data_IF_668171854421
#
_entry.id   IF_668171854421
#
_cell.length_a   1.000
_cell.length_b   1.000
_cell.length_c   1.000
_cell.angle_alpha   90.00
_cell.angle_beta   90.00
_cell.angle_gamma   90.00
#
_symmetry.space_group_name_H-M   'P 1'
#
loop_
_entity.id
_entity.type
_entity.pdbx_description
1 polymer ?
#
# COMPACT_ATOMS: atom_id res chain seq x y z
N UNK A 1 1.21 9.78 -41.40
CA UNK A 1 1.84 9.00 -40.39
C UNK A 1 1.63 9.80 -39.43
N UNK A 2 1.51 11.05 -39.12
CA UNK A 2 1.98 11.83 -37.89
C UNK A 2 0.34 11.96 -37.48
N UNK A 3 -0.61 12.12 -38.10
CA UNK A 3 -1.84 12.11 -37.05
C UNK A 3 -2.06 10.55 -36.40
N UNK A 4 -2.21 9.50 -36.58
CA UNK A 4 -2.08 8.80 -35.48
C UNK A 4 -1.18 8.38 -34.41
N UNK A 5 -0.15 9.29 -34.44
CA UNK A 5 0.62 9.49 -33.01
C UNK A 5 -0.02 10.43 -32.45
N UNK A 6 -0.48 11.65 -32.50
CA UNK A 6 -1.32 12.89 -32.28
C UNK A 6 -2.51 11.92 -31.57
N UNK A 7 -3.24 11.29 -32.16
CA UNK A 7 -4.99 10.48 -31.78
C UNK A 7 -4.18 9.51 -30.65
N UNK A 8 -3.37 8.93 -30.55
CA UNK A 8 -2.77 8.19 -29.55
C UNK A 8 -2.16 8.49 -28.52
N UNK A 9 -1.54 9.89 -28.49
CA UNK A 9 -0.97 10.34 -27.51
C UNK A 9 -2.27 11.11 -27.00
N UNK A 10 -3.15 12.02 -27.45
CA UNK A 10 -4.46 12.37 -27.21
C UNK A 10 -5.31 11.33 -25.93
N UNK A 11 -5.24 10.29 -26.65
CA UNK A 11 -6.06 9.17 -25.62
C UNK A 11 -5.44 8.88 -24.60
N UNK A 12 -4.16 8.61 -24.74
CA UNK A 12 -3.44 8.15 -23.73
C UNK A 12 -3.76 9.88 -22.40
N UNK A 13 -3.22 10.96 -23.14
CA UNK A 13 -3.50 11.68 -21.79
C UNK A 13 -5.02 11.95 -20.99
N UNK A 14 -5.94 11.74 -22.13
CA UNK A 14 -7.53 11.51 -21.22
C UNK A 14 -7.68 10.61 -20.50
N UNK A 15 -7.14 9.43 -20.90
CA UNK A 15 -7.44 8.44 -19.98
C UNK A 15 -6.41 8.42 -18.80
N UNK A 16 -5.35 9.24 -19.20
CA UNK A 16 -4.89 9.34 -17.32
C UNK A 16 -5.67 10.46 -16.76
N UNK A 17 -6.04 11.40 -17.62
CA UNK A 17 -6.71 12.40 -16.85
C UNK A 17 -8.48 12.03 -15.97
N UNK A 18 -8.68 11.02 -16.50
CA UNK A 18 -10.13 10.25 -16.05
C UNK A 18 -9.67 9.43 -14.82
N UNK A 19 -8.53 8.80 -15.16
CA UNK A 19 -7.79 7.55 -13.51
C UNK A 19 -7.97 8.70 -12.51
N UNK A 20 -7.22 10.04 -12.75
CA UNK A 20 -7.01 10.83 -11.51
C UNK A 20 -7.85 12.00 -11.13
N UNK A 21 -9.17 11.85 -12.11
CA UNK A 21 -10.49 12.81 -11.37
C UNK A 21 -11.21 11.25 -10.85
N UNK A 22 -11.08 9.93 -11.24
CA UNK A 22 -12.16 8.84 -10.46
C UNK A 22 -10.81 8.42 -9.28
N UNK A 23 -9.48 8.82 -8.89
CA UNK A 23 -9.08 8.77 -7.59
C UNK A 23 -9.59 9.76 -6.75
N UNK A 24 -9.87 11.35 -7.13
CA UNK A 24 -9.71 12.48 -6.53
C UNK A 24 -11.51 11.65 -6.18
N UNK A 25 -12.09 12.08 -7.06
CA UNK A 25 -13.99 11.23 -6.54
C UNK A 25 -14.01 10.42 -5.24
N UNK A 26 -12.81 9.81 -4.91
CA UNK A 26 -13.18 8.62 -3.72
C UNK A 26 -13.38 9.50 -2.62
N UNK A 27 -14.20 9.33 -1.95
CA UNK A 27 -14.37 9.96 -0.60
C UNK A 27 -13.11 9.82 0.06
N UNK A 28 -12.35 10.53 0.44
CA UNK A 28 -11.33 10.56 1.65
C UNK A 28 -12.00 9.94 2.76
N UNK A 29 -11.77 8.99 3.76
CA UNK A 29 -12.06 8.71 4.88
C UNK A 29 -11.86 9.90 5.85
N UNK A 30 -12.69 10.53 6.12
CA UNK A 30 -12.43 11.87 7.22
C UNK A 30 -11.41 11.36 8.07
N UNK A 31 -11.06 12.35 8.60
CA UNK A 31 -9.46 12.02 9.88
C UNK A 31 -10.16 11.66 10.65
N UNK A 32 -10.77 10.46 11.25
CA UNK A 32 -10.21 9.27 12.07
C UNK A 32 -8.63 9.29 12.26
N UNK A 33 -8.13 9.70 13.26
CA UNK A 33 -6.65 9.27 13.55
C UNK A 33 -6.08 8.00 13.30
N UNK A 34 -5.38 8.31 11.47
CA UNK A 34 -5.17 7.61 10.94
C UNK A 34 -3.70 7.13 11.26
N UNK A 35 -3.45 6.28 11.89
CA UNK A 35 -2.40 5.61 12.74
C UNK A 35 -1.49 4.57 11.91
N UNK A 36 -1.89 4.89 10.54
CA UNK A 36 -1.50 3.86 9.33
C UNK A 36 -0.52 4.77 9.18
N UNK A 37 0.85 3.76 8.99
CA UNK A 37 1.87 4.39 7.77
C UNK A 37 2.15 3.34 6.89
N UNK A 38 3.06 3.34 5.43
CA UNK A 38 3.47 2.57 5.00
C UNK A 38 5.31 3.28 5.42
N UNK A 39 6.19 1.69 4.98
CA UNK A 39 7.38 1.77 5.17
C UNK A 39 8.07 1.13 3.99
N UNK A 40 9.01 2.03 3.00
CA UNK A 40 10.05 0.98 2.41
C UNK A 40 10.95 0.77 2.72
N UNK A 41 11.33 -0.41 2.68
CA UNK A 41 13.02 -0.57 3.12
C UNK A 41 13.43 -1.42 2.30
N UNK A 42 15.08 -1.16 1.99
CA UNK A 42 15.99 -1.88 1.02
C UNK A 42 17.08 -2.60 1.58
N UNK A 43 17.27 -3.95 2.03
CA UNK A 43 18.54 -4.42 2.68
C UNK A 43 18.85 -5.28 2.18
N UNK A 44 20.78 -5.32 1.80
CA UNK A 44 21.39 -6.54 1.11
C UNK A 44 21.55 -7.59 2.05
N UNK A 45 21.28 -8.51 1.73
CA UNK A 45 21.81 -10.06 2.02
C UNK A 45 23.10 -10.36 2.04
N UNK A 46 23.38 -11.01 3.31
CA UNK A 46 24.57 -11.76 3.53
C UNK A 46 25.35 -12.23 2.33
N UNK A 47 24.97 -12.88 2.22
CA UNK A 47 24.92 -14.05 0.36
C UNK A 47 25.07 -12.92 -0.56
N UNK A 48 24.84 -11.93 -0.86
CA UNK A 48 25.02 -10.83 -2.28
C UNK A 48 23.00 -10.93 -2.49
N UNK A 49 22.49 -9.86 -2.83
CA UNK A 49 21.20 -9.68 -3.36
C UNK A 49 20.77 -8.64 -2.36
N UNK A 50 19.77 -7.72 -2.94
CA UNK A 50 19.03 -6.66 -2.50
C UNK A 50 17.78 -7.37 -1.91
N UNK A 51 17.52 -7.08 -0.75
CA UNK A 51 15.66 -7.65 -0.15
C UNK A 51 14.82 -5.76 -0.42
N UNK A 52 13.85 -5.78 -1.11
CA UNK A 52 13.22 -5.03 -1.15
C UNK A 52 11.94 -5.16 -0.36
N UNK A 53 11.57 -4.15 0.49
CA UNK A 53 10.62 -4.87 1.95
C UNK A 53 9.51 -3.71 1.55
N UNK A 54 8.38 -3.99 1.77
CA UNK A 54 7.45 -3.05 1.94
C UNK A 54 6.20 -3.04 2.98
N UNK A 55 6.03 -2.43 3.70
CA UNK A 55 5.53 -3.12 5.07
C UNK A 55 4.08 -1.47 4.94
N UNK A 56 2.96 -2.04 4.98
CA UNK A 56 1.98 -1.00 5.33
C UNK A 56 1.25 -1.27 6.74
N UNK A 57 0.64 -1.02 7.21
CA UNK A 57 0.06 -0.78 9.10
C UNK A 57 -1.13 0.19 9.00
N UNK A 58 -2.47 -0.35 9.18
CA UNK A 58 -3.54 0.72 9.62
C UNK A 58 -4.47 0.15 10.84
N UNK A 59 -4.15 1.14 11.57
CA UNK A 59 -5.39 1.18 13.00
C UNK A 59 -6.50 2.07 12.54
N UNK A 60 -7.28 1.70 12.90
CA UNK A 60 -8.59 2.32 13.28
C UNK A 60 -9.66 1.85 14.67
N UNK A 61 -10.12 3.50 15.14
CA UNK A 61 -10.82 3.29 15.94
C UNK A 61 -12.06 2.58 15.75
N UNK A 62 -12.70 1.88 15.92
CA UNK A 62 -13.92 1.52 15.23
C UNK A 62 -15.34 1.95 16.49
N UNK A 63 -14.84 2.46 17.58
CA UNK A 63 -15.55 3.51 18.68
C UNK A 63 -15.29 4.53 18.99
N UNK A 64 -16.03 5.49 19.01
CA UNK A 64 -15.08 6.92 19.12
C UNK A 64 -14.96 6.99 20.71
N UNK A 65 -15.47 6.27 21.43
CA UNK A 65 -14.27 6.13 22.78
C UNK A 65 -13.26 5.50 22.67
N UNK A 66 -12.10 4.92 21.03
CA UNK A 66 -11.06 4.19 21.24
C UNK A 66 -11.18 2.71 21.88
N UNK A 67 -12.46 2.23 22.37
CA UNK A 67 -12.45 1.17 23.30
C UNK A 67 -12.16 -0.02 22.27
N UNK A 68 -12.64 -0.16 20.81
CA UNK A 68 -12.61 -1.05 20.14
C UNK A 68 -11.81 -0.88 18.76
N UNK A 69 -10.28 -0.94 18.52
CA UNK A 69 -9.34 -0.99 17.79
C UNK A 69 -9.30 -1.79 17.02
N UNK A 70 -9.11 -1.83 15.96
CA UNK A 70 -8.73 -2.76 14.61
C UNK A 70 -7.64 -2.36 13.55
N UNK A 71 -6.74 -3.70 13.40
CA UNK A 71 -5.43 -3.21 13.09
C UNK A 71 -5.68 -4.19 11.73
N UNK A 72 -5.01 -3.43 10.37
CA UNK A 72 -4.85 -4.57 9.49
C UNK A 72 -3.18 -4.24 9.50
N UNK A 73 -1.97 -5.18 9.25
CA UNK A 73 -0.92 -5.43 8.70
C UNK A 73 -0.88 -5.91 7.30
N UNK A 74 -0.26 -5.27 6.47
CA UNK A 74 0.61 -6.32 5.05
C UNK A 74 2.08 -5.73 4.74
N UNK A 75 2.40 -7.01 4.58
CA UNK A 75 3.59 -6.99 4.35
C UNK A 75 3.89 -7.45 2.84
N UNK A 76 5.12 -7.17 2.41
CA UNK A 76 5.64 -7.60 0.93
C UNK A 76 7.01 -7.54 0.74
N UNK A 77 7.80 -8.22 0.11
CA UNK A 77 9.00 -8.99 0.47
C UNK A 77 9.29 -9.47 -1.02
N UNK A 78 10.74 -8.95 -1.29
CA UNK A 78 11.04 -9.73 -2.41
C UNK A 78 12.46 -9.58 -2.80
N UNK A 79 13.38 -10.56 -2.80
CA UNK A 79 14.79 -10.70 -3.01
C UNK A 79 15.17 -9.97 -4.42
N UNK A 80 16.13 -9.59 -4.63
CA UNK A 80 16.59 -9.56 -6.54
C UNK A 80 18.21 -9.81 -6.03
N UNK A 81 18.67 -11.01 -6.78
CA UNK A 81 20.29 -11.40 -6.86
C UNK A 81 20.40 -12.04 -5.94
N UNK A 82 21.74 -12.35 -5.84
CA UNK A 82 22.44 -13.33 -5.09
C UNK A 82 21.55 -15.17 -4.75
N UNK A 83 22.43 -15.99 -4.33
CA UNK A 83 21.44 -17.47 -4.40
C UNK A 83 20.15 -17.22 -3.95
N UNK A 84 19.25 -15.99 -3.55
CA UNK A 84 17.57 -16.39 -3.00
C UNK A 84 17.52 -15.28 -3.78
N UNK A 85 18.04 -14.92 -4.98
CA UNK A 85 16.79 -14.66 -6.81
C UNK A 85 15.76 -15.00 -6.49
N UNK A 86 14.78 -13.77 -6.50
CA UNK A 86 13.32 -14.37 -6.84
C UNK A 86 12.39 -14.82 -5.63
N UNK A 87 13.17 -15.28 -4.53
CA UNK A 87 12.40 -15.35 -3.18
C UNK A 87 11.67 -13.88 -3.10
N UNK A 88 10.29 -14.28 -2.86
CA UNK A 88 8.94 -13.58 -2.20
C UNK A 88 8.09 -13.89 -1.29
N UNK A 89 8.18 -12.97 -0.24
CA UNK A 89 7.26 -12.98 1.27
C UNK A 89 6.21 -12.28 0.82
N UNK A 90 5.02 -12.59 0.95
CA UNK A 90 4.37 -12.03 1.66
C UNK A 90 2.92 -12.28 2.56
N UNK A 91 2.20 -11.50 3.19
CA UNK A 91 1.08 -11.87 4.24
C UNK A 91 0.59 -10.35 4.64
N UNK A 92 -0.34 -10.84 4.92
CA UNK A 92 -2.16 -9.70 5.56
C UNK A 92 -2.41 -10.49 6.75
N UNK A 93 -2.06 -9.63 7.67
CA UNK A 93 -2.48 -10.10 9.03
C UNK A 93 -3.72 -8.94 9.03
N UNK A 94 -4.97 -9.23 10.25
CA UNK A 94 -5.57 -8.01 11.05
C UNK A 94 -5.93 -8.78 11.95
N UNK A 95 -5.83 -7.76 13.44
CA UNK A 95 -6.61 -7.83 14.63
C UNK A 95 -6.96 -6.68 15.14
N UNK A 96 -8.73 -7.53 15.72
CA UNK A 96 -9.28 -6.83 16.67
C UNK A 96 -9.61 -7.11 18.09
N UNK A 97 -9.02 -5.72 18.37
CA UNK A 97 -9.04 -5.92 20.31
C UNK A 97 -10.00 -4.72 20.62
N UNK A 98 -10.44 -5.33 21.88
CA UNK A 98 -11.28 -4.56 22.36
C UNK A 98 -11.04 -4.89 23.99
N UNK A 99 -11.41 -3.59 24.36
CA UNK A 99 -11.07 -3.26 25.96
C UNK A 99 -12.64 -3.06 26.41
N UNK A 100 -13.26 -4.00 27.30
CA UNK A 100 -14.58 -4.41 27.91
C UNK A 100 -14.29 -4.01 29.17
N UNK A 101 -14.70 -2.88 29.54
CA UNK A 101 -14.48 -2.41 30.97
C UNK A 101 -14.99 -2.88 31.81
N UNK A 102 -14.52 -3.38 32.82
CA UNK A 102 -15.53 -4.70 33.95
C UNK A 102 -16.51 -3.77 34.93
#
# INVERSE_FOLDING_TARGET
FPQFLTMKVTLLVVLVCACVAAVMSYPQPEEKKDDGGWAVRTDNTRNGGTVVRVDSNKKWDVTDDGRVQAEVHSHWERTYGGPNDGQRNRGVGGSISGSWGK
#
